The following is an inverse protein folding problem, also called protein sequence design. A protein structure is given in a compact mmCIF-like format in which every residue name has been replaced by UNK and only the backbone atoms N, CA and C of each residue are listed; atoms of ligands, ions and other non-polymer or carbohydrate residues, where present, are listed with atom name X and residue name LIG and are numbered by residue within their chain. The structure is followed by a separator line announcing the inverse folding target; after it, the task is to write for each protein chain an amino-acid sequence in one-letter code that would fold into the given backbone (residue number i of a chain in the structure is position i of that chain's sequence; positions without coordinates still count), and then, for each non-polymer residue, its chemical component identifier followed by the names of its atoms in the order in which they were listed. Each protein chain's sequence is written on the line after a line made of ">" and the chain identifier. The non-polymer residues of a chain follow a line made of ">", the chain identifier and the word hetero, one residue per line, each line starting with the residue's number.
data_IF_786171587523
#
_entry.id   IF_786171587523
#
_cell.length_a   1.000
_cell.length_b   1.000
_cell.length_c   1.000
_cell.angle_alpha   90.00
_cell.angle_beta   90.00
_cell.angle_gamma   90.00
#
_symmetry.space_group_name_H-M   'P 1'
#
loop_
_entity.id
_entity.type
_entity.pdbx_description
1 polymer ?
#
# COMPACT_ATOMS: atom_id res chain seq x y z
N UNK A 1 -13.46 23.80 -13.83
CA UNK A 1 -12.66 23.11 -13.81
C UNK A 1 -11.84 24.14 -13.21
N UNK A 2 -11.33 23.92 -11.86
CA UNK A 2 -10.00 24.39 -11.16
C UNK A 2 -8.99 24.02 -11.77
N UNK A 3 -8.27 24.49 -12.76
CA UNK A 3 -7.26 24.10 -12.98
C UNK A 3 -6.36 24.93 -11.28
N UNK A 4 -5.62 24.13 -10.78
CA UNK A 4 -4.75 24.73 -9.39
C UNK A 4 -3.29 24.91 -10.68
N UNK A 5 -3.88 26.53 -10.35
CA UNK A 5 -2.56 27.37 -11.22
C UNK A 5 -1.36 27.45 -9.83
N UNK A 6 -0.24 26.54 -10.12
CA UNK A 6 0.79 25.97 -9.07
C UNK A 6 1.41 27.60 -9.95
N UNK A 7 1.74 28.55 -8.90
CA UNK A 7 2.54 29.92 -9.49
C UNK A 7 4.22 29.18 -8.90
N UNK A 8 5.49 29.85 -9.46
CA UNK A 8 6.45 29.53 -9.54
C UNK A 8 6.70 28.25 -9.26
N UNK A 9 6.89 27.09 -9.84
CA UNK A 9 7.93 26.20 -10.40
C UNK A 9 9.01 26.73 -11.10
N UNK A 10 9.55 26.15 -10.81
CA UNK A 10 11.28 25.74 -10.52
C UNK A 10 11.51 24.27 -11.24
N UNK A 11 12.13 23.90 -12.52
CA UNK A 11 12.32 22.79 -13.06
C UNK A 11 13.74 22.61 -13.18
N UNK A 12 14.04 21.34 -12.59
CA UNK A 12 16.02 21.23 -12.28
C UNK A 12 15.91 19.88 -13.16
N UNK A 13 16.53 19.89 -13.73
CA UNK A 13 17.19 18.36 -14.18
C UNK A 13 17.99 17.36 -13.58
N UNK A 14 18.94 18.37 -12.32
CA UNK A 14 19.94 17.69 -11.70
C UNK A 14 19.25 17.49 -10.33
N UNK A 15 18.69 16.33 -9.88
CA UNK A 15 18.04 16.54 -8.61
C UNK A 15 18.85 17.24 -7.26
N UNK A 16 20.40 16.88 -7.32
CA UNK A 16 21.32 17.18 -6.49
C UNK A 16 21.02 18.74 -6.24
N UNK A 17 20.89 19.60 -7.40
CA UNK A 17 21.07 21.22 -6.84
C UNK A 17 20.05 20.88 -6.15
N UNK A 18 18.95 20.65 -6.09
CA UNK A 18 17.77 20.62 -5.49
C UNK A 18 17.91 20.89 -3.81
N UNK A 19 18.94 19.76 -3.57
CA UNK A 19 18.88 19.75 -1.83
C UNK A 19 20.30 20.93 -1.33
N UNK A 20 21.03 22.19 -2.66
CA UNK A 20 21.05 23.01 -2.01
C UNK A 20 20.39 24.27 -2.04
N UNK A 21 19.33 23.93 -2.53
CA UNK A 21 18.24 25.56 -2.10
C UNK A 21 17.31 25.21 -0.91
N UNK A 22 16.87 26.33 -0.57
CA UNK A 22 15.99 26.66 0.71
C UNK A 22 15.00 25.73 1.16
N UNK A 23 14.46 24.34 0.77
CA UNK A 23 13.41 23.67 0.72
C UNK A 23 12.97 23.09 2.05
N UNK A 24 11.91 22.83 2.71
CA UNK A 24 11.64 22.43 3.52
C UNK A 24 11.55 21.17 3.84
N UNK A 25 10.84 20.61 2.58
CA UNK A 25 10.38 18.88 2.43
C UNK A 25 11.11 18.36 1.48
N UNK A 26 10.96 16.99 1.23
CA UNK A 26 10.83 16.46 -0.47
C UNK A 26 10.36 15.41 -0.27
N UNK A 27 9.57 15.50 -1.27
CA UNK A 27 8.66 14.18 -2.04
C UNK A 27 9.41 13.23 -2.78
N UNK A 28 9.53 11.94 -2.99
CA UNK A 28 10.35 11.00 -3.79
C UNK A 28 8.59 10.38 -4.48
N UNK A 29 8.92 10.62 -5.89
CA UNK A 29 8.29 9.91 -6.20
C UNK A 29 8.96 8.69 -7.76
N UNK A 30 10.06 8.17 -7.60
CA UNK A 30 11.18 7.96 -8.49
C UNK A 30 10.94 6.35 -7.94
N UNK A 31 11.48 5.18 -9.02
CA UNK A 31 11.86 4.01 -8.73
C UNK A 31 12.85 3.81 -7.72
N UNK A 32 13.01 2.77 -6.74
CA UNK A 32 13.54 2.05 -5.73
C UNK A 32 15.04 2.61 -5.49
N UNK A 33 15.38 1.73 -6.78
CA UNK A 33 16.77 1.89 -6.61
C UNK A 33 17.67 3.82 -6.88
N UNK A 34 16.88 4.43 -7.67
CA UNK A 34 17.23 5.71 -7.56
C UNK A 34 16.94 6.53 -6.12
N UNK A 35 15.33 6.32 -5.65
CA UNK A 35 15.01 6.49 -4.14
C UNK A 35 16.12 6.15 -2.96
N UNK A 36 16.45 4.82 -2.79
CA UNK A 36 17.38 4.93 -2.08
C UNK A 36 18.92 5.62 -1.97
N UNK A 37 19.40 6.22 -3.08
CA UNK A 37 20.05 6.46 -3.95
C UNK A 37 20.15 8.44 -2.84
N UNK A 38 19.00 9.07 -3.42
CA UNK A 38 18.21 10.07 -3.07
C UNK A 38 18.24 9.93 -1.15
N UNK A 39 17.83 9.12 -0.79
CA UNK A 39 17.49 9.10 0.44
C UNK A 39 19.51 9.42 1.34
N UNK A 40 20.01 8.29 1.15
CA UNK A 40 21.42 8.60 1.31
C UNK A 40 21.93 9.59 1.53
N UNK A 41 21.59 10.28 0.05
CA UNK A 41 22.55 11.85 -0.74
C UNK A 41 21.93 12.88 0.76
N UNK A 42 20.30 12.34 1.50
CA UNK A 42 20.13 13.47 2.28
C UNK A 42 20.57 12.87 3.28
N UNK A 43 21.02 12.41 3.95
CA UNK A 43 21.70 12.30 5.44
C UNK A 43 22.41 13.10 6.09
N UNK A 44 23.16 13.85 4.89
CA UNK A 44 24.28 14.93 4.90
C UNK A 44 23.33 16.29 5.24
N UNK A 45 22.15 16.43 4.29
CA UNK A 45 20.97 17.68 4.36
C UNK A 45 20.26 17.57 5.34
N UNK A 46 19.88 16.32 6.10
CA UNK A 46 18.76 16.12 6.69
C UNK A 46 17.33 16.87 6.52
N UNK A 47 17.22 16.88 5.37
CA UNK A 47 15.99 17.29 5.15
C UNK A 47 15.13 16.57 5.14
N UNK A 48 13.44 17.29 5.65
CA UNK A 48 12.03 16.54 5.78
C UNK A 48 11.85 15.51 4.43
N UNK A 49 12.06 14.40 4.42
CA UNK A 49 11.38 13.31 3.29
C UNK A 49 10.08 12.80 3.76
N UNK A 50 9.69 12.45 2.47
CA UNK A 50 8.12 11.43 1.96
C UNK A 50 8.69 10.78 1.08
N UNK A 51 8.63 9.20 0.92
CA UNK A 51 9.01 8.83 -0.12
C UNK A 51 8.07 7.36 -0.59
N UNK A 52 8.33 7.09 -1.59
CA UNK A 52 7.23 5.96 -1.91
C UNK A 52 7.68 4.80 -1.69
N UNK A 53 6.78 3.33 -1.30
CA UNK A 53 7.26 2.42 -1.23
C UNK A 53 7.12 2.06 -2.56
N UNK A 54 8.53 0.71 -2.77
CA UNK A 54 9.23 0.17 -1.23
C UNK A 54 9.97 1.33 -1.45
N UNK A 55 10.87 0.91 -0.38
CA UNK A 55 12.02 2.02 0.22
C UNK A 55 13.30 2.07 -0.17
N UNK A 56 13.38 0.76 -0.71
CA UNK A 56 14.95 -0.04 -1.44
C UNK A 56 14.53 -1.20 -2.13
N UNK A 57 15.47 -1.68 -3.11
CA UNK A 57 14.69 -2.97 -3.89
C UNK A 57 14.94 -3.88 -2.75
N UNK A 58 15.78 -3.66 -2.09
CA UNK A 58 15.43 -5.61 -1.05
C UNK A 58 15.72 -5.33 0.55
N UNK A 59 14.71 -5.55 1.03
CA UNK A 59 14.20 -5.50 2.99
C UNK A 59 15.32 -5.29 3.49
N UNK A 60 16.62 -6.01 3.68
CA UNK A 60 17.65 -5.55 4.00
C UNK A 60 18.22 -4.42 3.89
N UNK A 61 18.40 -3.50 3.28
CA UNK A 61 18.59 -2.51 2.49
C UNK A 61 17.68 -1.27 2.94
N UNK A 62 15.74 -1.79 2.61
CA UNK A 62 14.96 -1.22 3.65
C UNK A 62 15.29 -0.71 4.93
N UNK A 63 15.38 -1.61 5.68
CA UNK A 63 15.72 -2.16 7.01
C UNK A 63 17.24 -1.02 7.85
N UNK A 64 18.08 -0.87 7.09
CA UNK A 64 19.19 -0.23 6.93
C UNK A 64 18.83 1.23 7.23
N UNK A 65 18.50 1.82 5.69
CA UNK A 65 17.95 3.25 5.35
C UNK A 65 17.23 3.55 6.78
N UNK A 66 15.93 2.78 7.03
CA UNK A 66 14.92 3.00 8.48
C UNK A 66 15.81 3.25 9.97
N UNK A 67 16.93 2.47 9.81
CA UNK A 67 17.41 2.62 11.28
C UNK A 67 18.21 3.77 10.50
N UNK A 68 19.02 4.18 9.77
CA UNK A 68 19.74 5.10 9.79
C UNK A 68 19.18 6.48 9.76
N UNK A 69 18.23 6.50 8.89
CA UNK A 69 16.68 7.67 9.36
C UNK A 69 17.05 8.24 11.21
N UNK A 70 16.45 7.27 11.77
CA UNK A 70 16.12 7.20 12.80
C UNK A 70 17.24 7.88 13.82
N UNK A 71 18.30 7.06 13.35
CA UNK A 71 20.03 8.02 14.40
C UNK A 71 20.09 9.12 13.64
N UNK A 72 19.69 9.57 12.75
CA UNK A 72 20.32 11.04 12.26
C UNK A 72 19.26 11.70 12.38
N UNK A 73 18.50 11.31 13.35
CA UNK A 73 16.84 12.24 13.84
C UNK A 73 16.27 12.71 12.44
N UNK A 74 16.16 11.87 11.12
CA UNK A 74 15.44 12.87 9.59
C UNK A 74 14.24 12.68 10.05
N UNK A 75 13.05 13.29 9.98
CA UNK A 75 12.25 13.51 9.61
C UNK A 75 11.46 12.77 8.53
N UNK A 76 11.08 11.80 8.58
CA UNK A 76 10.90 10.79 7.10
C UNK A 76 9.34 10.47 7.46
N UNK A 77 8.90 10.10 5.84
CA UNK A 77 7.41 9.26 6.12
C UNK A 77 7.06 8.48 4.86
N UNK A 78 6.82 7.41 4.93
CA UNK A 78 6.55 6.92 3.85
C UNK A 78 4.82 6.80 3.44
N UNK A 79 4.83 7.26 2.01
CA UNK A 79 3.35 7.37 1.16
C UNK A 79 2.59 5.36 1.14
N UNK A 80 1.98 5.52 2.44
CA UNK A 80 0.50 4.92 2.75
C UNK A 80 -0.69 4.96 2.48
N UNK A 81 -0.83 5.26 0.89
CA UNK A 81 -2.22 5.88 0.41
C UNK A 81 -3.30 5.09 1.03
N UNK A 82 -3.87 3.84 1.98
CA UNK A 82 -4.93 3.32 2.27
C UNK A 82 -5.09 4.05 3.62
N UNK A 83 -3.62 4.27 4.77
CA UNK A 83 -3.74 4.98 6.08
C UNK A 83 -3.97 6.23 5.77
N UNK A 84 -4.37 6.81 4.92
CA UNK A 84 -4.84 8.20 5.10
C UNK A 84 -6.50 8.26 4.39
N UNK A 85 -6.80 7.39 4.02
CA UNK A 85 -8.50 7.14 3.49
C UNK A 85 -9.07 6.86 4.43
N UNK A 86 -10.26 7.74 4.31
CA UNK A 86 -11.11 8.19 5.20
C UNK A 86 -12.17 7.15 5.32
N UNK A 87 -12.37 5.90 4.76
CA UNK A 87 -13.40 4.38 5.13
C UNK A 87 -12.33 3.65 5.94
N UNK A 88 -11.15 3.59 5.96
CA UNK A 88 -10.01 2.84 6.29
C UNK A 88 -9.82 3.20 7.75
N UNK A 89 -9.90 4.80 8.11
CA UNK A 89 -9.91 5.31 9.49
C UNK A 89 -11.37 4.84 10.30
N UNK A 90 -12.40 4.66 9.40
CA UNK A 90 -13.98 4.89 10.22
C UNK A 90 -13.49 3.44 9.88
N UNK A 91 -13.06 2.30 9.31
CA UNK A 91 -12.95 1.00 10.05
C UNK A 91 -11.93 0.78 10.92
N UNK A 92 -11.27 1.51 11.52
CA UNK A 92 -10.48 1.35 12.27
C UNK A 92 -11.31 1.94 13.64
N UNK A 93 -11.94 2.51 13.63
CA UNK A 93 -12.94 2.67 14.89
C UNK A 93 -14.08 1.80 15.08
N UNK A 94 -14.58 1.82 14.11
CA UNK A 94 -15.86 0.78 14.14
C UNK A 94 -15.16 -0.60 15.27
N UNK A 95 -13.92 -1.23 14.57
CA UNK A 95 -13.18 -2.36 15.62
C UNK A 95 -12.67 -2.19 17.12
N UNK A 96 -12.11 -0.73 17.07
CA UNK A 96 -11.53 -0.47 18.38
C UNK A 96 -13.02 0.04 18.83
N UNK A 97 -14.21 0.35 18.74
CA UNK A 97 -15.53 0.99 19.29
C UNK A 97 -15.63 -1.11 19.85
N UNK A 98 -15.76 -1.80 19.08
CA UNK A 98 -16.70 -2.92 19.32
C UNK A 98 -18.18 -3.19 19.15
N UNK A 99 -18.88 -2.08 18.29
CA UNK A 99 -19.86 -2.13 18.15
C UNK A 99 -20.56 -3.81 17.90
N UNK A 100 -19.64 -4.15 16.79
CA UNK A 100 -20.18 -5.63 16.62
C UNK A 100 -19.48 -7.05 17.19
N UNK A 101 -18.97 -6.85 18.51
CA UNK A 101 -18.11 -7.61 19.25
C UNK A 101 -16.89 -7.69 18.40
N UNK A 102 -16.12 -8.52 19.04
CA UNK A 102 -14.57 -9.07 18.84
C UNK A 102 -14.22 -9.85 17.38
N UNK A 103 -13.34 -9.24 16.36
CA UNK A 103 -13.12 -9.70 15.87
C UNK A 103 -12.46 -11.54 15.27
N UNK A 104 -13.17 -12.13 14.85
CA UNK A 104 -13.31 -13.19 14.67
C UNK A 104 -12.29 -13.67 13.88
N UNK A 105 -12.44 -13.03 12.43
CA UNK A 105 -11.56 -13.20 11.27
C UNK A 105 -11.76 -12.07 10.58
N UNK A 106 -10.86 -12.28 9.23
CA UNK A 106 -10.82 -11.28 8.26
C UNK A 106 -9.94 -12.15 6.54
N UNK A 107 -10.78 -11.91 5.62
CA UNK A 107 -10.22 -11.47 4.36
C UNK A 107 -9.97 -10.48 3.40
N UNK A 108 -9.18 -10.34 3.18
CA UNK A 108 -8.43 -9.27 1.96
C UNK A 108 -8.37 -10.00 0.66
N UNK A 109 -8.75 -9.19 -0.61
CA UNK A 109 -8.70 -10.21 -1.83
C UNK A 109 -8.63 -8.92 -2.80
N UNK A 110 -7.35 -8.99 -3.20
CA UNK A 110 -7.34 -7.56 -4.18
C UNK A 110 -6.66 -8.42 -5.42
N UNK A 111 -7.71 -8.21 -6.60
CA UNK A 111 -7.44 -8.45 -7.96
C UNK A 111 -7.44 -7.46 -8.98
N UNK A 112 -6.22 -7.44 -9.45
CA UNK A 112 -5.88 -6.15 -9.95
C UNK A 112 -5.74 -5.93 -11.96
N UNK A 113 -5.23 -5.26 -12.68
CA UNK A 113 -5.04 -5.64 -13.75
C UNK A 113 -3.78 -4.62 -14.06
N UNK A 114 -2.63 -5.48 -13.86
CA UNK A 114 -1.36 -4.66 -13.97
C UNK A 114 -1.53 -4.10 -15.33
N UNK A 115 -1.06 -3.17 -16.13
CA UNK A 115 -0.41 -2.67 -17.40
C UNK A 115 0.59 -3.32 -18.14
N UNK A 116 1.67 -2.97 -16.95
CA UNK A 116 3.04 -3.46 -17.44
C UNK A 116 3.18 -5.02 -17.49
N UNK A 117 2.18 -5.68 -16.09
CA UNK A 117 1.86 -7.20 -16.10
C UNK A 117 1.24 -8.17 -17.51
N UNK A 118 0.62 -6.86 -17.91
CA UNK A 118 -0.43 -7.61 -19.04
C UNK A 118 -0.21 -7.47 -20.45
N UNK A 119 0.57 -6.28 -20.44
CA UNK A 119 0.70 -5.95 -22.13
C UNK A 119 2.20 -6.27 -21.93
N UNK A 120 2.96 -7.36 -20.69
CA UNK A 120 3.90 -7.75 -20.99
C UNK A 120 5.39 -6.82 -21.17
N UNK A 121 5.05 -5.30 -20.33
CA UNK A 121 6.50 -4.07 -20.92
C UNK A 121 7.17 -4.73 -19.68
N UNK A 122 8.25 -4.75 -19.88
CA UNK A 122 9.98 -4.98 -18.72
C UNK A 122 10.11 -3.61 -18.09
N UNK A 123 9.59 -3.23 -17.15
CA UNK A 123 9.71 -2.11 -16.29
C UNK A 123 10.75 -2.96 -14.83
N UNK A 124 10.52 -1.58 -14.31
CA UNK A 124 11.20 -2.14 -12.84
C UNK A 124 9.91 -2.41 -12.03
N UNK A 125 8.74 -2.22 -12.14
CA UNK A 125 7.61 -2.69 -11.62
C UNK A 125 7.28 -3.93 -11.91
N UNK A 126 7.75 -5.15 -12.96
CA UNK A 126 7.49 -6.22 -13.12
C UNK A 126 8.60 -6.93 -13.25
N UNK A 127 10.02 -6.32 -12.32
CA UNK A 127 10.83 -6.68 -12.29
C UNK A 127 11.19 -6.80 -10.41
N UNK A 128 11.47 -8.01 -9.97
CA UNK A 128 11.23 -8.42 -8.46
C UNK A 128 12.50 -8.10 -8.06
N UNK A 129 13.84 -7.88 -8.77
CA UNK A 129 15.26 -7.51 -8.57
C UNK A 129 15.36 -6.27 -8.40
N UNK A 130 14.27 -5.28 -8.92
CA UNK A 130 14.02 -3.87 -8.94
C UNK A 130 13.36 -3.70 -7.67
N UNK A 131 12.39 -4.13 -7.03
CA UNK A 131 11.66 -3.73 -5.73
C UNK A 131 10.38 -3.71 -6.63
N UNK A 132 9.69 -4.59 -7.72
CA UNK A 132 8.64 -4.95 -8.50
C UNK A 132 8.46 -6.11 -8.31
N UNK A 133 7.41 -6.01 -8.50
CA UNK A 133 6.72 -7.46 -8.43
C UNK A 133 5.34 -7.41 -7.33
N UNK A 134 4.53 -8.28 -7.68
CA UNK A 134 3.31 -8.37 -6.64
C UNK A 134 3.17 -7.91 -5.44
N UNK A 135 4.39 -8.67 -4.90
CA UNK A 135 5.06 -8.53 -3.33
C UNK A 135 4.75 -6.96 -2.96
N UNK A 136 5.63 -6.22 -3.86
CA UNK A 136 6.35 -4.76 -3.45
C UNK A 136 5.13 -4.03 -3.67
N UNK A 137 4.59 -4.42 -4.63
CA UNK A 137 3.67 -2.88 -5.43
C UNK A 137 1.94 -2.73 -4.56
N UNK A 138 1.53 -4.03 -4.31
CA UNK A 138 0.29 -4.64 -4.01
C UNK A 138 0.43 -4.99 -2.13
N UNK A 139 1.06 -5.96 -1.59
CA UNK A 139 0.99 -7.05 -1.07
C UNK A 139 1.54 -5.93 0.47
N UNK A 140 2.79 -5.44 -0.35
CA UNK A 140 2.63 -4.44 0.96
C UNK A 140 2.13 -3.07 1.31
N UNK A 141 1.21 -3.00 0.75
CA UNK A 141 -0.12 -1.93 0.95
C UNK A 141 -1.09 -2.67 2.30
N UNK A 142 -0.73 -4.35 1.58
CA UNK A 142 -1.88 -4.77 2.28
C UNK A 142 -1.88 -5.33 3.53
N UNK A 143 -0.60 -5.48 3.49
CA UNK A 143 0.12 -5.46 5.23
C UNK A 143 0.23 -4.61 6.15
N UNK A 144 0.59 -3.63 5.15
CA UNK A 144 0.43 -1.99 6.42
C UNK A 144 -0.89 -1.81 6.60
N UNK A 145 -2.24 -2.20 5.96
CA UNK A 145 -3.62 -1.44 6.11
C UNK A 145 -3.68 -2.44 6.93
N UNK A 146 -3.73 -3.78 7.01
CA UNK A 146 -4.14 -5.28 7.87
C UNK A 146 -3.16 -5.56 9.87
N UNK A 147 -2.31 -4.35 9.32
CA UNK A 147 -1.13 -4.37 10.83
C UNK A 147 -2.17 -3.02 11.53
N UNK A 148 -2.11 -1.80 10.70
CA UNK A 148 -3.30 -0.96 11.05
C UNK A 148 -4.55 -0.97 11.61
N UNK A 149 -5.27 -2.34 10.97
CA UNK A 149 -6.71 -2.38 11.26
C UNK A 149 -6.75 -3.66 12.74
N UNK A 150 -5.68 -4.72 12.44
CA UNK A 150 -5.61 -5.72 13.17
C UNK A 150 -4.48 -5.87 14.02
N UNK A 151 -3.53 -4.65 14.11
CA UNK A 151 -2.48 -5.42 14.83
C UNK A 151 -0.85 -5.74 13.92
N UNK A 152 0.17 -6.25 14.31
CA UNK A 152 0.91 -6.79 14.03
C UNK A 152 0.56 -8.20 13.91
N UNK A 153 1.10 -8.49 12.06
CA UNK A 153 0.45 -9.71 11.50
C UNK A 153 1.82 -11.05 11.08
N UNK A 154 1.40 -12.40 11.78
CA UNK A 154 3.06 -13.03 11.47
C UNK A 154 2.22 -13.83 10.38
N UNK A 155 2.97 -14.36 9.55
CA UNK A 155 2.17 -15.29 8.11
C UNK A 155 2.53 -17.20 8.59
N UNK A 156 1.50 -17.67 8.55
CA UNK A 156 1.24 -18.96 8.38
C UNK A 156 1.69 -20.01 7.50
N UNK A 157 1.24 -19.85 6.52
CA UNK A 157 1.21 -19.88 5.45
C UNK A 157 1.21 -19.23 4.24
N UNK A 158 2.18 -19.47 2.83
CA UNK A 158 2.07 -18.72 1.82
C UNK A 158 2.16 -19.81 0.70
N UNK A 159 0.97 -19.39 -0.50
CA UNK A 159 0.80 -20.19 -1.42
C UNK A 159 1.21 -19.32 -2.63
N UNK A 160 2.36 -19.22 -3.40
CA UNK A 160 2.83 -18.59 -4.85
C UNK A 160 2.71 -19.17 -6.06
N UNK A 161 1.57 -18.50 -6.91
CA UNK A 161 1.34 -19.05 -8.19
C UNK A 161 2.67 -18.16 -8.98
N UNK A 162 3.41 -18.84 -10.35
CA UNK A 162 4.19 -18.09 -11.21
C UNK A 162 4.00 -17.85 -12.39
N UNK A 163 4.08 -16.79 -13.14
CA UNK A 163 4.39 -16.68 -14.46
C UNK A 163 5.61 -16.37 -15.44
N UNK A 164 5.91 -16.91 -16.27
CA UNK A 164 7.25 -16.57 -17.36
C UNK A 164 6.56 -15.54 -18.39
N UNK A 165 7.55 -14.28 -18.42
CA UNK A 165 7.54 -13.81 -19.43
C UNK A 165 9.03 -13.08 -19.96
N UNK A 166 9.60 -13.38 -21.16
CA UNK A 166 10.26 -12.92 -22.05
C UNK A 166 11.87 -13.29 -20.84
N UNK A 167 11.85 -14.64 -20.42
CA UNK A 167 13.00 -14.89 -19.78
C UNK A 167 12.78 -14.83 -18.11
N UNK A 168 11.86 -13.63 -17.78
CA UNK A 168 11.68 -13.58 -16.15
C UNK A 168 10.28 -13.99 -16.09
N UNK A 169 10.58 -15.06 -14.88
CA UNK A 169 9.55 -15.70 -13.45
C UNK A 169 9.08 -14.54 -12.83
N UNK A 170 7.98 -14.15 -12.59
CA UNK A 170 7.05 -13.21 -11.74
C UNK A 170 6.12 -13.77 -11.30
N UNK A 171 5.88 -13.54 -9.74
CA UNK A 171 4.95 -13.96 -9.47
C UNK A 171 3.20 -13.53 -9.67
N UNK A 172 2.38 -14.23 -10.27
CA UNK A 172 1.15 -14.03 -10.81
C UNK A 172 0.11 -14.61 -9.61
N UNK A 173 0.29 -14.51 -8.45
CA UNK A 173 -0.79 -15.22 -7.24
C UNK A 173 0.25 -15.16 -5.91
N UNK A 174 -0.64 -14.80 -5.08
CA UNK A 174 0.61 -14.73 -3.69
C UNK A 174 -0.80 -14.72 -2.98
N UNK A 175 -1.65 -15.91 -2.06
CA UNK A 175 -2.53 -16.01 -1.16
C UNK A 175 -1.58 -16.43 0.46
N UNK A 176 -1.84 -15.91 1.77
CA UNK A 176 -1.49 -16.29 2.30
C UNK A 176 -2.34 -16.38 3.80
N UNK A 177 -2.21 -17.30 4.55
CA UNK A 177 -2.64 -17.44 6.41
C UNK A 177 -2.03 -16.66 6.77
N UNK A 178 -2.37 -15.69 7.98
CA UNK A 178 -1.81 -14.71 8.71
C UNK A 178 -2.58 -14.62 9.94
N UNK A 179 -1.74 -14.68 11.36
CA UNK A 179 -2.45 -14.41 12.42
C UNK A 179 -2.21 -13.23 13.12
N UNK A 180 -2.70 -12.99 13.95
CA UNK A 180 -1.98 -11.77 14.50
C UNK A 180 -2.07 -12.04 16.56
N UNK A 181 -1.29 -11.60 17.65
CA UNK A 181 -1.48 -11.71 18.49
C UNK A 181 -2.83 -11.76 19.31
N UNK A 182 -3.91 -11.27 18.74
CA UNK A 182 -5.18 -11.21 19.43
C UNK A 182 -5.57 -12.65 18.88
N UNK A 183 -5.11 -13.77 18.19
CA UNK A 183 -5.83 -14.76 17.79
C UNK A 183 -6.44 -14.42 16.90
N UNK A 184 -6.38 -13.33 15.83
CA UNK A 184 -7.63 -13.03 14.71
C UNK A 184 -6.56 -14.37 13.37
N UNK A 185 -7.64 -14.56 13.14
CA UNK A 185 -7.12 -15.41 11.68
C UNK A 185 -7.72 -14.79 10.34
N UNK A 186 -6.73 -14.21 9.28
CA UNK A 186 -6.70 -13.78 8.50
C UNK A 186 -6.41 -14.36 7.09
N UNK A 187 -6.86 -14.25 5.93
CA UNK A 187 -6.64 -14.53 4.68
C UNK A 187 -6.28 -13.22 3.60
N UNK A 188 -5.34 -13.59 3.34
CA UNK A 188 -5.08 -12.53 2.41
C UNK A 188 -4.51 -12.90 0.65
N UNK A 189 -5.21 -12.41 -0.34
CA UNK A 189 -4.90 -13.13 -2.00
C UNK A 189 -4.73 -11.87 -2.33
N UNK A 190 -3.48 -11.53 -3.56
CA UNK A 190 -3.32 -10.73 -4.26
C UNK A 190 -3.01 -11.37 -5.69
N UNK A 191 -3.78 -11.09 -6.89
CA UNK A 191 -3.59 -11.26 -8.22
C UNK A 191 -3.43 -10.39 -9.22
N UNK A 192 -2.74 -11.04 -10.08
CA UNK A 192 -3.08 -9.76 -11.37
C UNK A 192 -4.09 -10.79 -12.29
N UNK A 193 -4.64 -10.01 -12.42
CA UNK A 193 -5.99 -10.85 -13.80
C UNK A 193 -5.55 -10.07 -15.29
N UNK A 194 -5.68 -10.74 -16.42
CA UNK A 194 -5.68 -10.77 -17.49
C UNK A 194 -7.08 -9.56 -18.04
N UNK A 195 -8.54 -10.86 -17.66
CA UNK A 195 -9.64 -10.27 -17.73
C UNK A 195 -10.70 -9.91 -16.67
N UNK A 196 -11.98 -9.36 -17.39
CA UNK A 196 -12.84 -9.52 -15.65
C UNK A 196 -12.64 -8.12 -14.93
N UNK A 197 -13.29 -7.66 -13.89
CA UNK A 197 -13.77 -6.50 -13.71
C UNK A 197 -12.24 -6.90 -12.42
N UNK A 198 -11.79 -5.17 -12.20
CA UNK A 198 -10.51 -5.39 -10.50
C UNK A 198 -11.55 -5.16 -9.30
N UNK A 199 -11.17 -5.73 -8.56
CA UNK A 199 -11.85 -5.81 -6.83
C UNK A 199 -10.53 -5.61 -5.83
N UNK A 200 -10.93 -4.63 -4.90
CA UNK A 200 -10.10 -4.62 -3.88
C UNK A 200 -10.88 -4.88 -2.79
N UNK A 201 -11.26 -6.01 -2.01
CA UNK A 201 -12.27 -6.08 -1.18
C UNK A 201 -11.73 -6.65 0.39
N UNK A 202 -11.81 -6.02 1.18
CA UNK A 202 -11.73 -6.67 2.76
C UNK A 202 -13.06 -7.10 3.39
N UNK A 203 -12.75 -8.49 3.76
CA UNK A 203 -14.20 -8.62 4.37
C UNK A 203 -13.96 -9.33 6.46
N UNK A 204 -14.50 -8.56 6.73
CA UNK A 204 -14.60 -8.93 8.57
C UNK A 204 -15.48 -9.35 9.66
N UNK A 205 -15.35 -10.37 9.62
CA UNK A 205 -16.28 -11.19 10.19
C UNK A 205 -15.92 -10.88 11.86
N UNK A 206 -17.19 -10.30 12.32
CA UNK A 206 -17.59 -10.40 14.23
C UNK A 206 -18.01 -11.07 14.87
N UNK A 207 -18.27 -11.01 16.48
CA UNK A 207 -19.28 -11.91 17.27
C UNK A 207 -21.15 -11.64 16.61
N UNK A 208 -21.06 -10.22 16.56
CA UNK A 208 -22.70 -10.18 15.78
C UNK A 208 -22.96 -9.40 14.91
N UNK A 209 -21.90 -9.72 13.94
CA UNK A 209 -21.94 -9.06 12.24
C UNK A 209 -20.98 -9.12 11.45
N UNK A 210 -20.69 -8.46 10.28
CA UNK A 210 -20.18 -8.76 8.90
C UNK A 210 -19.50 -7.13 8.44
N UNK A 211 -18.57 -6.63 7.97
CA UNK A 211 -18.22 -6.08 7.36
C UNK A 211 -17.56 -6.18 5.99
N UNK A 212 -18.11 -5.52 5.34
CA UNK A 212 -17.12 -5.33 3.83
C UNK A 212 -16.92 -4.07 3.23
N UNK A 213 -15.67 -3.48 2.99
CA UNK A 213 -14.89 -2.91 2.57
C UNK A 213 -14.78 -2.72 1.19
N UNK A 214 -14.47 -2.01 0.21
CA UNK A 214 -14.70 -2.76 -1.64
C UNK A 214 -14.46 -1.94 -2.14
N UNK A 215 -13.73 -1.62 -3.59
CA UNK A 215 -14.01 -0.86 -4.77
C UNK A 215 -13.69 -1.86 -5.86
N UNK A 216 -14.42 -1.64 -6.87
CA UNK A 216 -14.58 -2.25 -8.34
C UNK A 216 -13.75 -1.41 -9.26
N UNK A 217 -13.71 -0.06 -8.66
CA UNK A 217 -13.02 1.01 -9.82
C UNK A 217 -11.61 0.95 -10.04
N UNK A 218 -11.22 1.36 -11.17
CA UNK A 218 -10.32 1.42 -12.62
C UNK A 218 -8.85 1.83 -11.72
N UNK A 219 -9.26 2.89 -10.86
CA UNK A 219 -8.17 3.45 -9.51
C UNK A 219 -8.48 2.70 -8.33
N UNK A 220 -7.72 1.84 -7.74
CA UNK A 220 -8.01 1.46 -6.72
C UNK A 220 -7.95 1.99 -5.25
N UNK A 221 -7.20 3.17 -5.34
CA UNK A 221 -7.55 4.26 -3.90
C UNK A 221 -8.51 5.09 -4.35
N UNK A 222 -9.96 4.90 -4.92
CA UNK A 222 -10.98 5.42 -5.72
C UNK A 222 -12.62 4.67 -4.58
N UNK A 223 -13.62 5.24 -4.71
CA UNK A 223 -14.76 4.68 -5.11
C UNK A 223 -15.20 3.67 -4.21
N UNK A 224 -14.48 3.44 -2.65
CA UNK A 224 -14.76 2.97 -1.96
C UNK A 224 -15.88 2.80 -0.94
N UNK A 225 -16.63 1.84 -0.77
CA UNK A 225 -17.89 1.19 -0.62
C UNK A 225 -17.80 0.29 0.77
N UNK A 226 -18.21 1.14 2.23
CA UNK A 226 -18.27 -0.19 3.31
C UNK A 226 -19.45 0.26 3.71
N UNK A 227 -19.68 -1.44 3.70
CA UNK A 227 -21.29 -2.25 4.25
C UNK A 227 -21.07 -2.30 5.46
N UNK A 228 -21.59 -2.51 6.32
CA UNK A 228 -21.88 -2.85 7.77
C UNK A 228 -23.10 -3.51 8.04
N UNK A 229 -23.15 -4.88 8.36
CA UNK A 229 -24.20 -6.08 8.45
C UNK A 229 -24.27 -6.24 10.01
N UNK A 230 -25.46 -5.73 10.35
CA UNK A 230 -25.87 -6.13 11.97
C UNK A 230 -27.06 -6.08 12.52
N UNK A 231 -27.08 -7.68 12.99
CA UNK A 231 -28.95 -8.17 13.06
C UNK A 231 -29.46 -7.94 11.62
N UNK A 232 -30.51 -6.82 12.03
CA UNK A 232 -31.08 -6.66 10.91
C UNK A 232 -31.16 -5.51 10.16
N UNK A 233 -30.35 -4.88 10.01
CA UNK A 233 -29.73 -3.69 9.54
C UNK A 233 -28.66 -3.70 8.73
N UNK A 234 -28.41 -3.14 7.43
CA UNK A 234 -27.18 -3.17 6.71
C UNK A 234 -27.19 -1.39 6.03
N UNK A 235 -26.02 -0.92 6.74
CA UNK A 235 -25.85 0.49 6.41
C UNK A 235 -24.55 0.56 5.21
N UNK A 236 -24.30 1.35 4.51
CA UNK A 236 -24.00 1.58 3.44
C UNK A 236 -23.66 3.23 3.53
N UNK A 237 -21.69 3.16 3.39
CA UNK A 237 -21.22 4.69 3.50
C UNK A 237 -20.56 4.33 2.39
N UNK A 238 -20.45 5.42 1.75
CA UNK A 238 -19.38 5.61 0.74
C UNK A 238 -18.48 6.53 0.60
N UNK A 239 -17.37 6.56 0.27
CA UNK A 239 -16.01 7.07 -0.25
C UNK A 239 -16.37 8.91 0.17
N UNK A 240 -15.87 9.79 1.38
CA UNK A 240 -16.34 10.94 0.68
C UNK A 240 -15.36 11.82 -0.12
N UNK A 241 -13.60 10.81 -0.21
CA UNK A 241 -12.48 11.84 -0.84
C UNK A 241 -12.32 11.50 -2.26
N UNK A 242 -13.44 12.28 -2.88
CA UNK A 242 -12.82 12.65 -3.98
C UNK A 242 -11.15 13.57 -4.04
N UNK A 243 -10.78 12.86 -4.34
CA UNK A 243 -9.50 13.53 -4.68
C UNK A 243 -9.36 14.31 -5.97
N UNK A 244 -9.65 15.50 -5.80
CA UNK A 244 -10.06 16.73 -6.90
C UNK A 244 -8.54 16.77 -7.26
#
# INVERSE_FOLDING_TARGET
>A
KNKFQIRNIILENNWKKVFKKKINLIILAVPPKLQEKIIKYNFRYKKKIIFEKPISQQYTKSEKIVKLLKEKKIKSEINLTYLNHDLFNKLKLLILRKKLGRVKRYSVVWSFKGIDFNNRIKTWKTDEKQGGGIKNIFLTHVFSYCEFLFGSNRIIKSKIKYSKFKGLKYKKFISSDVNNPDNIYGKISVFNKKTGFQNHKISIWFEKGYIKLFTKSKDWTKDFILKIHSKNKITTIKSKNKFK
#
